data_IF_029191690950
#
_entry.id   IF_029191690950
#
_cell.length_a   1.000
_cell.length_b   1.000
_cell.length_c   1.000
_cell.angle_alpha   90.00
_cell.angle_beta   90.00
_cell.angle_gamma   90.00
#
_symmetry.space_group_name_H-M   'P 1'
#
loop_
_entity.id
_entity.type
_entity.pdbx_description
1 polymer ?
#
# COMPACT_ATOMS: atom_id res chain seq x y z
N UNK A 1 -10.83 5.13 -7.15
CA UNK A 1 -11.74 5.24 -6.42
C UNK A 1 -11.36 5.47 -5.10
N UNK A 2 -11.23 4.18 -4.64
CA UNK A 2 -10.71 4.37 -2.95
C UNK A 2 -9.51 4.75 -2.60
N UNK A 3 -8.42 5.15 -3.25
CA UNK A 3 -7.09 6.71 -2.75
C UNK A 3 -7.92 7.81 -2.95
N UNK A 4 -9.06 7.91 -3.89
CA UNK A 4 -9.46 9.34 -3.67
C UNK A 4 -10.49 9.60 -2.84
N UNK A 5 -11.29 8.52 -2.38
CA UNK A 5 -12.00 8.30 -1.24
C UNK A 5 -11.65 8.91 0.24
N UNK A 6 -10.26 7.89 0.18
CA UNK A 6 -9.44 8.41 1.29
C UNK A 6 -8.96 9.67 1.33
N UNK A 7 -8.10 9.95 0.70
CA UNK A 7 -8.09 11.75 0.47
C UNK A 7 -9.01 12.78 0.92
N UNK A 8 -10.43 12.03 0.07
CA UNK A 8 -11.38 13.05 0.92
C UNK A 8 -11.60 13.37 1.89
N UNK A 9 -11.64 11.77 2.67
CA UNK A 9 -11.46 11.71 4.27
C UNK A 9 -10.41 12.51 4.88
N UNK A 10 -9.38 12.83 4.32
CA UNK A 10 -8.20 13.62 5.31
C UNK A 10 -7.44 12.73 5.49
N UNK A 11 -7.28 11.56 4.98
CA UNK A 11 -5.93 10.53 4.88
C UNK A 11 -5.08 10.71 3.84
N UNK A 12 -3.85 10.30 5.18
CA UNK A 12 -2.17 10.77 3.61
C UNK A 12 -2.42 9.12 3.08
N UNK A 13 -2.48 9.05 1.34
CA UNK A 13 -2.62 7.50 0.70
C UNK A 13 -1.12 7.71 0.52
N UNK A 14 -0.86 6.47 0.48
CA UNK A 14 0.75 5.85 -0.16
C UNK A 14 0.32 5.06 -0.95
N UNK A 15 0.34 4.98 -2.48
CA UNK A 15 0.30 4.27 -2.95
C UNK A 15 1.43 3.26 -3.48
N UNK A 16 1.08 1.93 -3.82
CA UNK A 16 2.39 1.10 -4.28
C UNK A 16 1.48 0.51 -5.61
N UNK A 17 2.20 0.48 -6.47
CA UNK A 17 1.98 0.01 -8.31
C UNK A 17 3.08 -0.39 -8.63
N UNK A 18 3.29 -1.74 -9.32
CA UNK A 18 4.23 -2.01 -10.56
C UNK A 18 3.84 -1.88 -12.30
N UNK A 19 2.66 -1.17 -11.94
CA UNK A 19 1.98 -0.78 -13.64
C UNK A 19 2.38 0.77 -13.81
N UNK A 20 3.61 0.87 -14.96
CA UNK A 20 3.99 2.18 -15.21
C UNK A 20 2.58 2.68 -16.35
N UNK A 21 1.96 1.96 -17.21
CA UNK A 21 0.97 2.61 -17.93
C UNK A 21 0.03 3.38 -16.82
N UNK A 22 -0.40 3.53 -15.70
CA UNK A 22 -1.15 4.34 -14.43
C UNK A 22 -1.07 5.18 -13.57
N UNK A 23 0.28 5.64 -13.94
CA UNK A 23 1.47 6.62 -13.36
C UNK A 23 0.49 8.11 -13.29
N UNK A 24 -0.05 8.34 -14.72
CA UNK A 24 -1.15 9.26 -14.86
C UNK A 24 -1.96 9.53 -13.70
N UNK A 25 -2.76 8.29 -13.27
CA UNK A 25 -4.03 8.61 -12.55
C UNK A 25 -3.75 8.64 -11.25
N UNK A 26 -2.31 8.23 -10.57
CA UNK A 26 -1.50 7.94 -9.26
C UNK A 26 -1.14 8.90 -8.75
N UNK A 27 -0.68 9.52 -9.37
CA UNK A 27 -0.35 11.04 -8.74
C UNK A 27 -1.40 11.89 -8.26
N UNK A 28 -2.82 11.95 -9.04
CA UNK A 28 -4.05 12.68 -8.57
C UNK A 28 -4.59 11.78 -7.75
N UNK A 29 -4.63 10.80 -7.11
CA UNK A 29 -5.53 10.22 -6.30
C UNK A 29 -4.51 9.58 -5.33
N UNK A 30 -3.24 9.96 -4.57
CA UNK A 30 -2.03 9.70 -3.89
C UNK A 30 -1.60 10.39 -3.25
N UNK A 31 -0.76 10.91 -2.13
CA UNK A 31 0.07 11.91 -1.93
C UNK A 31 1.55 11.48 -1.87
N UNK A 32 1.85 9.54 -2.24
CA UNK A 32 2.56 9.29 -2.67
C UNK A 32 2.25 8.05 -3.26
N UNK A 33 3.72 7.60 -4.32
CA UNK A 33 3.71 6.83 -5.30
C UNK A 33 4.83 5.89 -5.67
N UNK A 34 4.47 4.89 -5.52
CA UNK A 34 6.15 4.09 -5.38
C UNK A 34 5.41 2.91 -6.81
N UNK A 35 6.09 3.04 -7.70
CA UNK A 35 5.93 2.42 -9.11
C UNK A 35 7.38 1.31 -8.39
N UNK A 36 7.07 0.24 -7.78
CA UNK A 36 8.11 -0.30 -7.60
C UNK A 36 7.82 -2.01 -7.84
N UNK A 37 8.41 -3.28 -7.70
CA UNK A 37 7.79 -4.49 -8.23
C UNK A 37 6.77 -4.67 -6.55
N UNK A 38 5.52 -5.32 -6.71
CA UNK A 38 4.87 -5.73 -5.76
C UNK A 38 5.44 -7.00 -5.68
N UNK A 39 6.11 -7.26 -4.79
CA UNK A 39 6.82 -7.96 -3.81
C UNK A 39 7.12 -7.59 -1.90
N UNK A 40 7.19 -9.25 -1.80
CA UNK A 40 7.16 -9.12 -0.18
C UNK A 40 8.42 -7.88 -0.11
N UNK A 41 9.64 -8.25 -0.71
CA UNK A 41 10.85 -7.03 0.28
C UNK A 41 10.46 -5.73 -0.25
N UNK A 42 10.18 -5.34 -1.00
CA UNK A 42 9.81 -3.71 -1.87
C UNK A 42 8.71 -3.21 -0.78
N UNK A 43 7.60 -4.00 -0.57
CA UNK A 43 6.48 -3.49 0.23
C UNK A 43 7.11 -3.47 1.44
N UNK A 44 7.64 -4.30 2.00
CA UNK A 44 8.37 -4.28 3.64
C UNK A 44 9.27 -2.58 3.67
N UNK A 45 10.09 -2.97 2.45
CA UNK A 45 10.78 -1.22 2.61
C UNK A 45 9.95 -0.01 2.61
N UNK A 46 9.19 -0.41 2.06
CA UNK A 46 8.21 1.10 1.96
C UNK A 46 7.53 0.89 3.21
N UNK A 47 6.70 -0.37 4.05
CA UNK A 47 6.49 0.28 5.36
C UNK A 47 7.17 0.70 6.19
N UNK A 48 8.63 0.06 5.71
CA UNK A 48 9.51 0.47 7.36
C UNK A 48 9.67 1.86 7.12
N UNK A 49 9.78 2.53 5.89
CA UNK A 49 10.32 3.74 5.28
C UNK A 49 8.92 4.92 5.74
N UNK A 50 8.23 4.75 5.13
CA UNK A 50 6.75 5.32 5.40
C UNK A 50 6.26 5.05 6.81
N UNK A 51 6.11 3.76 7.32
CA UNK A 51 5.20 3.65 8.49
C UNK A 51 3.83 4.06 8.58
N UNK A 52 2.97 3.39 7.88
CA UNK A 52 1.73 3.61 8.08
C UNK A 52 0.74 3.01 8.82
N UNK A 53 0.16 4.14 8.97
CA UNK A 53 -1.22 3.52 10.49
C UNK A 53 -1.96 1.87 9.96
N UNK A 54 -1.97 1.78 8.67
CA UNK A 54 -2.96 0.99 7.76
C UNK A 54 -2.44 0.47 6.74
N UNK A 55 -2.99 -0.42 6.10
CA UNK A 55 -2.65 -0.79 4.90
C UNK A 55 -3.93 -1.80 4.53
N UNK A 56 -4.43 -1.45 3.41
CA UNK A 56 -6.13 -1.88 2.68
C UNK A 56 -5.60 -2.54 1.38
N UNK A 57 -5.58 -4.28 1.30
CA UNK A 57 -4.89 -4.89 0.85
C UNK A 57 -6.23 -5.32 -0.22
N UNK A 58 -7.20 -5.07 -0.31
CA UNK A 58 -8.47 -5.41 -1.08
C UNK A 58 -8.70 -4.45 -2.33
N UNK A 59 -7.93 -3.95 -2.57
CA UNK A 59 -7.95 -2.75 -3.79
C UNK A 59 -6.95 -3.64 -4.82
N UNK A 60 -6.36 -3.94 -4.42
CA UNK A 60 -5.21 -4.57 -5.13
C UNK A 60 -5.22 -5.98 -5.65
N UNK A 61 -6.18 -6.48 -5.81
CA UNK A 61 -6.95 -7.50 -6.03
C UNK A 61 -6.18 -9.27 -5.25
N UNK A 62 -5.96 -10.15 -5.94
CA UNK A 62 -5.27 -11.06 -5.42
C UNK A 62 -3.93 -10.70 -5.07
N UNK A 63 -3.21 -9.95 -5.80
CA UNK A 63 -1.44 -9.89 -5.48
C UNK A 63 -1.82 -8.69 -3.70
N UNK A 64 -2.35 -8.08 -4.05
CA UNK A 64 -2.36 -6.93 -2.56
C UNK A 64 -2.80 -7.90 -1.80
N UNK A 65 -3.46 -8.94 -1.55
CA UNK A 65 -4.22 -10.23 -0.50
C UNK A 65 -3.24 -10.55 0.00
N UNK A 66 -2.34 -11.27 -1.18
CA UNK A 66 -1.26 -12.47 -1.13
C UNK A 66 -0.18 -11.72 -0.39
N UNK A 67 0.53 -10.42 -0.59
CA UNK A 67 1.16 -9.58 -0.06
C UNK A 67 1.32 -9.38 1.41
N UNK A 68 0.13 -8.98 2.05
CA UNK A 68 -0.93 -8.63 2.81
C UNK A 68 -0.43 -10.09 4.02
N UNK A 69 -0.83 -11.04 3.64
CA UNK A 69 -0.57 -12.30 4.24
C UNK A 69 0.58 -12.65 4.72
N UNK A 70 1.88 -12.82 3.62
CA UNK A 70 3.04 -12.65 3.38
C UNK A 70 3.60 -11.77 4.61
N UNK A 71 3.14 -10.31 4.79
CA UNK A 71 3.58 -9.66 5.67
C UNK A 71 3.21 -9.72 6.86
N UNK A 72 1.84 -10.19 7.27
CA UNK A 72 1.36 -10.60 8.27
C UNK A 72 2.17 -11.61 8.58
N UNK A 73 2.45 -12.65 8.15
CA UNK A 73 3.15 -14.08 8.41
C UNK A 73 4.35 -13.97 9.15
N UNK A 74 5.31 -12.94 7.87
CA UNK A 74 6.54 -12.44 8.58
C UNK A 74 6.53 -11.19 9.65
N UNK A 75 5.30 -11.04 9.87
CA UNK A 75 6.12 -10.08 11.56
C UNK A 75 5.96 -9.04 11.45
N UNK A 76 5.65 -8.01 10.14
CA UNK A 76 6.61 -7.00 9.71
C UNK A 76 5.08 -5.79 9.52
N UNK A 77 3.96 -6.56 9.73
CA UNK A 77 2.97 -5.41 10.03
C UNK A 77 3.01 -5.43 11.73
N UNK A 78 3.52 -6.36 12.40
CA UNK A 78 3.48 -5.94 13.51
C UNK A 78 4.84 -5.26 14.13
N UNK A 79 5.62 -5.47 13.47
CA UNK A 79 6.62 -4.73 14.11
C UNK A 79 6.91 -3.10 13.71
N UNK A 80 5.86 -2.86 12.47
CA UNK A 80 5.78 -1.75 11.86
C UNK A 80 4.26 -1.01 12.81
N UNK A 81 3.55 -1.76 13.32
CA UNK A 81 2.74 -1.55 14.09
C UNK A 81 1.14 -1.15 13.34
N UNK A 82 1.60 -1.74 11.70
CA UNK A 82 0.65 -0.84 10.82
C UNK A 82 -0.74 -2.47 10.99
N UNK A 83 -1.81 -1.54 10.99
CA UNK A 83 -3.19 -2.36 11.23
C UNK A 83 -3.19 -2.88 9.32
N UNK A 84 -4.06 -4.21 9.18
CA UNK A 84 -4.72 -4.64 8.40
C UNK A 84 -6.04 -3.69 8.01
N UNK A 85 -6.17 -3.35 7.35
CA UNK A 85 -7.82 -2.59 6.76
C UNK A 85 -8.37 -3.25 6.29
N UNK A 86 -9.44 -4.20 5.91
CA UNK A 86 -10.58 -4.90 4.98
C UNK A 86 -10.48 -6.84 5.44
#
# INVERSE_FOLDING_TARGET
>A
QACLALKEEGYEVVLCNSNPATIMTDTIIADKVYMEPLTLEYVAKIIRYERPDAIIPGIGGQTGLNLAMQLEKKGILKECRVKLLG
#
